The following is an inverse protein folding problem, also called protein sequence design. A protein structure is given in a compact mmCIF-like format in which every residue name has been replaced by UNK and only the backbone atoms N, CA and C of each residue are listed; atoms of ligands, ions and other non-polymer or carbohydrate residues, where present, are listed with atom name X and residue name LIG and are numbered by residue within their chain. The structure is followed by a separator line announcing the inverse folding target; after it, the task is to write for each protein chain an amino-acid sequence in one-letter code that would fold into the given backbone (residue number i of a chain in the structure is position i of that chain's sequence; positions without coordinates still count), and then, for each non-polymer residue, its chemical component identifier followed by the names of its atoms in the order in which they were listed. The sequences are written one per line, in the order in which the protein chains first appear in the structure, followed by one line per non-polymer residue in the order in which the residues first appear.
data_IF_650490845623
#
_entry.id   IF_650490845623
#
_cell.length_a   1.000
_cell.length_b   1.000
_cell.length_c   1.000
_cell.angle_alpha   90.00
_cell.angle_beta   90.00
_cell.angle_gamma   90.00
#
_symmetry.space_group_name_H-M   'P 1'
#
loop_
_entity.id
_entity.type
_entity.pdbx_description
1 polymer ?
#
# COMPACT_ATOMS: atom_id res chain seq x y z
N UNK A 1 3.90 18.75 -4.34
CA UNK A 1 3.51 20.77 -4.66
C UNK A 1 3.88 21.38 -6.09
N UNK A 2 5.05 21.94 -5.40
CA UNK A 2 6.03 22.88 -6.48
C UNK A 2 5.65 22.07 -7.88
N UNK A 3 5.96 20.99 -8.64
CA UNK A 3 5.32 20.69 -9.93
C UNK A 3 4.28 21.06 -10.79
N UNK A 4 2.95 21.34 -9.60
CA UNK A 4 2.20 22.02 -9.71
C UNK A 4 1.69 23.15 -10.61
N UNK A 5 2.13 23.77 -9.42
CA UNK A 5 2.31 25.19 -9.64
C UNK A 5 3.60 25.56 -10.93
N UNK A 6 4.03 24.63 -10.95
CA UNK A 6 4.62 25.01 -12.24
C UNK A 6 4.21 24.55 -13.47
N UNK A 7 2.90 24.05 -13.77
CA UNK A 7 2.13 23.24 -14.75
C UNK A 7 3.08 21.96 -15.44
N UNK A 8 3.34 21.55 -14.60
CA UNK A 8 4.47 20.51 -15.03
C UNK A 8 3.43 18.96 -14.78
N UNK A 9 2.28 19.13 -13.61
CA UNK A 9 1.36 17.47 -13.48
C UNK A 9 0.21 18.19 -13.44
N UNK A 10 -0.57 17.75 -14.04
CA UNK A 10 -2.70 17.51 -14.35
C UNK A 10 -2.82 17.77 -12.41
N UNK A 11 -3.94 18.39 -12.56
CA UNK A 11 -5.11 18.35 -10.90
C UNK A 11 -5.31 16.58 -10.87
N UNK A 12 -5.34 15.78 -11.85
CA UNK A 12 -5.73 14.47 -11.98
C UNK A 12 -4.64 13.62 -11.03
N UNK A 13 -3.36 13.94 -11.69
CA UNK A 13 -1.95 13.44 -11.59
C UNK A 13 -1.70 13.50 -9.92
N UNK A 14 -1.98 14.65 -9.63
CA UNK A 14 -1.88 15.34 -8.18
C UNK A 14 -3.02 14.45 -7.47
N UNK A 15 -4.20 14.14 -7.49
CA UNK A 15 -5.16 14.00 -6.67
C UNK A 15 -4.36 11.98 -6.47
N UNK A 16 -4.14 11.39 -7.73
CA UNK A 16 -3.77 10.23 -7.83
C UNK A 16 -2.62 10.12 -6.62
N UNK A 17 -1.56 10.54 -6.87
CA UNK A 17 -0.54 10.75 -5.84
C UNK A 17 -1.19 11.24 -4.42
N UNK A 18 -2.02 11.93 -4.31
CA UNK A 18 -2.20 12.29 -2.65
C UNK A 18 -3.01 11.16 -1.91
N UNK A 19 -4.20 10.51 -3.10
CA UNK A 19 -5.16 9.59 -2.53
C UNK A 19 -4.87 8.18 -2.73
N UNK A 20 -3.57 8.11 -3.24
CA UNK A 20 -3.00 6.47 -3.15
C UNK A 20 -1.06 6.94 -2.57
N UNK A 21 -1.40 7.01 -1.72
CA UNK A 21 0.02 7.46 -0.97
C UNK A 21 0.09 5.85 0.14
N UNK A 22 1.49 5.20 -0.04
CA UNK A 22 1.85 4.41 0.74
C UNK A 22 1.23 4.50 2.27
N UNK A 23 0.89 3.63 2.69
CA UNK A 23 0.45 3.23 4.45
C UNK A 23 1.54 3.62 5.00
N UNK A 24 1.81 4.41 5.75
CA UNK A 24 3.14 5.39 6.48
C UNK A 24 3.75 6.30 5.92
N UNK A 25 2.67 6.91 4.71
CA UNK A 25 3.51 8.22 4.63
C UNK A 25 3.11 9.54 5.20
N UNK A 26 3.66 10.57 5.24
CA UNK A 26 3.60 11.78 6.33
C UNK A 26 2.15 12.25 6.36
N UNK A 27 1.02 11.92 5.34
CA UNK A 27 -0.43 12.16 5.04
C UNK A 27 -0.95 10.82 5.98
N UNK A 28 -0.69 9.96 5.40
CA UNK A 28 -0.92 8.83 6.44
C UNK A 28 -1.13 9.33 8.02
N UNK A 29 0.12 9.49 8.51
CA UNK A 29 0.25 9.81 10.02
C UNK A 29 -0.17 11.02 10.32
N UNK A 30 -0.27 11.96 9.66
CA UNK A 30 -1.31 13.10 9.70
C UNK A 30 -2.44 12.88 10.45
N UNK A 31 -2.86 11.84 9.22
CA UNK A 31 -4.71 11.20 9.56
C UNK A 31 -4.75 10.49 11.21
N UNK A 32 -3.63 10.18 11.35
CA UNK A 32 -3.56 9.15 12.87
C UNK A 32 -2.92 9.97 13.84
N UNK A 33 -3.16 11.53 13.88
CA UNK A 33 -2.65 11.69 15.13
C UNK A 33 -0.55 11.52 15.80
N UNK A 34 -0.23 11.19 14.45
CA UNK A 34 1.11 10.97 14.35
C UNK A 34 1.66 9.51 14.51
N UNK A 35 0.32 8.83 15.31
CA UNK A 35 0.22 6.85 15.76
C UNK A 35 0.20 6.61 13.91
N UNK A 36 1.43 4.76 13.96
CA UNK A 36 1.57 4.37 12.88
C UNK A 36 0.23 3.28 12.48
N UNK A 37 -0.52 3.25 12.80
CA UNK A 37 -1.90 2.23 12.83
C UNK A 37 -3.39 3.18 13.47
N UNK A 38 -4.39 2.98 12.53
CA UNK A 38 -5.74 3.21 12.88
C UNK A 38 -6.27 2.12 13.72
N UNK A 39 -7.66 2.39 14.42
CA UNK A 39 -8.18 1.77 14.90
C UNK A 39 -8.87 0.53 14.16
N UNK A 40 -8.89 0.37 13.38
CA UNK A 40 -8.79 -1.14 12.13
C UNK A 40 -7.23 -2.01 12.82
N UNK A 41 -6.58 -1.59 12.37
CA UNK A 41 -4.95 -2.55 12.31
C UNK A 41 -4.90 -2.31 13.87
N UNK A 42 -5.08 -1.45 14.84
CA UNK A 42 -5.46 -1.79 16.08
C UNK A 42 -6.20 -3.19 16.65
N UNK A 43 -7.15 -2.75 16.33
CA UNK A 43 -8.61 -4.31 16.13
C UNK A 43 -7.71 -5.50 16.07
N UNK A 44 -7.38 -5.47 14.39
CA UNK A 44 -6.63 -6.61 13.78
C UNK A 44 -5.79 -7.42 15.18
N UNK A 45 -4.96 -6.20 15.61
CA UNK A 45 -3.68 -6.67 16.08
C UNK A 45 -4.01 -7.48 17.46
N UNK A 46 -5.64 -6.82 18.42
CA UNK A 46 -5.95 -7.64 19.62
C UNK A 46 -6.92 -8.66 19.29
N UNK A 47 -7.40 -8.82 17.98
CA UNK A 47 -7.99 -10.21 17.33
C UNK A 47 -6.95 -11.69 17.35
N UNK A 48 -5.95 -11.19 16.76
CA UNK A 48 -4.73 -11.80 16.45
C UNK A 48 -4.45 -12.44 17.85
N UNK A 49 -4.06 -11.59 18.29
CA UNK A 49 -3.55 -11.62 19.52
C UNK A 49 -4.39 -12.60 20.70
N UNK A 50 -5.61 -12.55 20.68
CA UNK A 50 -6.57 -13.15 21.51
C UNK A 50 -6.44 -14.37 21.03
N UNK A 51 -6.55 -14.93 19.18
CA UNK A 51 -6.40 -15.75 18.93
C UNK A 51 -5.29 -16.77 19.03
N UNK A 52 -4.08 -16.25 19.20
CA UNK A 52 -2.71 -16.80 20.04
C UNK A 52 -2.65 -17.45 21.04
N UNK A 53 -3.89 -16.71 22.40
CA UNK A 53 -3.69 -17.13 23.36
C UNK A 53 -4.84 -18.11 23.74
N UNK A 54 -5.59 -18.10 22.66
CA UNK A 54 -6.62 -19.09 22.78
C UNK A 54 -5.83 -20.78 22.25
N UNK A 55 -5.26 -20.56 20.76
CA UNK A 55 -4.43 -21.46 20.31
C UNK A 55 -3.07 -22.49 21.79
N UNK A 56 -2.23 -21.42 22.08
CA UNK A 56 -1.99 -21.61 23.11
C UNK A 56 -2.58 -22.24 24.12
N UNK A 57 -3.43 -22.06 24.47
CA UNK A 57 -3.86 -22.57 25.49
C UNK A 57 -4.25 -24.29 25.34
N UNK A 58 -5.17 -24.76 24.23
CA UNK A 58 -5.66 -25.27 23.49
C UNK A 58 -4.18 -26.57 22.93
N UNK A 59 -3.14 -26.17 22.87
CA UNK A 59 -2.07 -27.04 22.46
C UNK A 59 -1.17 -27.40 23.52
N UNK A 60 -1.36 -26.60 24.70
CA UNK A 60 -1.30 -27.23 26.08
C UNK A 60 -1.75 -27.92 26.56
N UNK A 61 -3.27 -27.95 26.46
CA UNK A 61 -3.85 -28.56 27.24
C UNK A 61 -3.77 -30.79 26.53
N UNK A 62 -3.04 -30.27 24.89
CA UNK A 62 -2.98 -31.57 24.98
C UNK A 62 -1.39 -31.59 25.00
N UNK A 63 -0.78 -31.38 25.66
CA UNK A 63 0.64 -31.60 26.03
C UNK A 63 1.90 -31.19 24.64
N UNK A 64 0.91 -31.07 23.84
CA UNK A 64 1.92 -30.08 23.20
C UNK A 64 2.47 -28.83 22.65
N UNK A 65 3.56 -28.29 22.28
CA UNK A 65 4.17 -26.99 21.84
C UNK A 65 3.31 -26.12 20.69
N UNK A 66 2.88 -24.83 21.04
CA UNK A 66 2.58 -23.65 20.35
C UNK A 66 3.68 -23.62 19.24
N UNK A 67 3.23 -23.40 17.74
CA UNK A 67 4.02 -23.43 16.61
C UNK A 67 3.53 -22.26 16.15
N UNK A 68 4.41 -21.27 16.14
CA UNK A 68 4.23 -19.99 15.00
C UNK A 68 3.83 -20.47 13.85
N UNK A 69 2.79 -19.98 13.20
CA UNK A 69 2.22 -19.85 11.87
C UNK A 69 3.60 -19.76 10.65
N UNK A 70 4.02 -20.76 9.70
CA UNK A 70 4.91 -20.03 8.89
C UNK A 70 3.69 -19.32 8.02
N UNK A 71 3.88 -17.98 7.95
CA UNK A 71 3.35 -17.35 7.00
C UNK A 71 3.79 -17.84 5.61
N UNK A 72 3.09 -17.77 5.08
CA UNK A 72 2.97 -18.12 3.65
C UNK A 72 4.03 -17.02 2.71
N UNK A 73 4.80 -17.02 1.80
CA UNK A 73 5.54 -15.81 1.34
C UNK A 73 4.71 -14.83 0.87
N UNK A 74 4.54 -13.72 0.94
CA UNK A 74 3.79 -12.91 0.90
C UNK A 74 4.08 -12.33 -1.35
N UNK A 75 2.73 -12.30 -1.40
CA UNK A 75 2.65 -12.46 -3.53
C UNK A 75 3.83 -11.70 -3.74
N UNK A 76 3.95 -10.60 -2.68
CA UNK A 76 5.58 -9.04 -3.43
C UNK A 76 6.75 -9.74 -3.01
N UNK A 77 7.20 -11.18 -2.53
CA UNK A 77 8.61 -11.69 -2.30
C UNK A 77 8.85 -11.87 -4.02
N UNK A 78 8.14 -11.79 -4.49
CA UNK A 78 8.40 -11.64 -5.96
C UNK A 78 9.12 -10.73 -6.59
N UNK A 79 10.91 -10.72 -6.80
CA UNK A 79 11.14 -9.37 -7.49
C UNK A 79 11.08 -8.05 -6.71
N UNK A 80 12.01 -8.01 -5.27
CA UNK A 80 11.99 -6.50 -4.50
C UNK A 80 12.24 -4.86 -5.91
N UNK A 81 12.85 -5.67 -7.16
CA UNK A 81 12.46 -4.79 -7.63
C UNK A 81 11.26 -3.80 -8.59
N UNK A 82 10.29 -4.66 -8.49
CA UNK A 82 9.44 -4.66 -9.69
C UNK A 82 8.18 -3.81 -8.84
N UNK A 83 8.29 -2.97 -8.96
CA UNK A 83 6.88 -2.25 -8.29
C UNK A 83 5.65 -1.95 -8.95
N UNK A 84 4.94 -2.68 -8.95
CA UNK A 84 3.98 -2.37 -10.37
C UNK A 84 3.58 -3.68 -11.20
N UNK A 85 2.04 -4.39 -11.62
CA UNK A 85 2.16 -5.34 -12.68
C UNK A 85 1.76 -4.12 -13.71
N UNK A 86 2.89 -4.33 -14.94
CA UNK A 86 2.63 -4.05 -16.12
C UNK A 86 1.43 -4.88 -17.66
N UNK A 87 1.11 -6.58 -16.84
CA UNK A 87 0.63 -7.10 -17.24
C UNK A 87 1.15 -7.88 -18.79
N UNK A 88 0.73 -7.05 -19.83
CA UNK A 88 1.39 -7.89 -21.22
C UNK A 88 2.18 -6.48 -21.72
N UNK A 89 1.79 -5.16 -21.59
CA UNK A 89 2.31 -3.63 -21.50
C UNK A 89 3.56 -3.71 -21.36
N UNK A 90 4.49 -2.80 -22.89
CA UNK A 90 6.05 -2.56 -22.42
C UNK A 90 5.81 -1.31 -22.09
N UNK A 91 7.52 -0.62 -21.56
CA UNK A 91 7.66 0.32 -20.40
C UNK A 91 7.16 1.68 -21.14
N UNK A 92 7.25 1.30 -22.75
CA UNK A 92 7.40 2.49 -23.62
C UNK A 92 5.70 2.60 -23.48
N UNK A 93 5.11 1.83 -23.77
CA UNK A 93 3.18 1.45 -23.80
C UNK A 93 3.11 2.59 -22.40
N UNK A 94 3.16 1.94 -21.28
CA UNK A 94 2.67 2.49 -20.10
C UNK A 94 3.27 4.27 -19.83
N UNK A 95 4.36 4.73 -20.19
CA UNK A 95 4.93 6.10 -20.51
C UNK A 95 4.29 6.59 -21.50
N UNK A 96 3.59 6.05 -22.42
CA UNK A 96 2.98 6.38 -23.41
C UNK A 96 1.42 7.02 -22.84
N UNK A 97 0.86 5.90 -22.63
CA UNK A 97 -0.37 6.16 -21.47
C UNK A 97 -0.60 7.19 -20.79
N UNK A 98 0.57 7.32 -19.57
CA UNK A 98 0.93 8.16 -18.88
C UNK A 98 0.89 9.70 -19.17
N UNK A 99 1.69 9.61 -20.53
CA UNK A 99 1.69 10.84 -20.91
C UNK A 99 0.25 11.35 -22.21
N UNK A 100 -0.44 10.59 -22.37
CA UNK A 100 -1.99 10.74 -23.35
C UNK A 100 -2.58 11.40 -22.23
N UNK A 101 -2.40 11.09 -21.19
CA UNK A 101 -3.49 11.18 -19.99
C UNK A 101 -3.15 12.75 -19.40
N UNK A 102 -1.87 12.73 -19.43
CA UNK A 102 -0.95 14.08 -19.14
C UNK A 102 -1.60 15.53 -20.49
N UNK A 103 -1.17 15.25 -21.62
CA UNK A 103 -0.79 15.53 -23.18
C UNK A 103 -2.40 16.17 -23.34
N UNK A 104 -3.55 15.87 -22.31
CA UNK A 104 -4.93 16.62 -23.32
C UNK A 104 -5.15 17.83 -22.67
N UNK A 105 -4.04 18.96 -22.51
CA UNK A 105 -4.20 20.30 -22.74
C UNK A 105 -3.31 20.54 -23.24
N UNK A 106 -3.17 21.12 -24.85
CA UNK A 106 -2.31 21.83 -25.71
C UNK A 106 -3.10 21.76 -27.25
N UNK A 107 -4.20 21.59 -27.17
CA UNK A 107 -4.98 21.76 -28.52
C UNK A 107 -6.24 22.80 -28.35
N UNK A 108 -6.34 24.17 -27.80
CA UNK A 108 -6.98 25.17 -27.77
C UNK A 108 -6.76 26.39 -27.57
N UNK A 109 -5.51 26.95 -27.92
CA UNK A 109 -5.41 28.43 -27.83
C UNK A 109 -4.02 28.58 -29.10
#
# INVERSE_FOLDING_TARGET
MARYWRGECTLRQLRVLIEHLPPGSARHRQATEGHEWRNNEALLWQILHFLQVLDQRIVWSRGKRPKWPKFKEFPWKRDAVKIGNRGEASSEDVLAYLQSISANRGKDQ
#
